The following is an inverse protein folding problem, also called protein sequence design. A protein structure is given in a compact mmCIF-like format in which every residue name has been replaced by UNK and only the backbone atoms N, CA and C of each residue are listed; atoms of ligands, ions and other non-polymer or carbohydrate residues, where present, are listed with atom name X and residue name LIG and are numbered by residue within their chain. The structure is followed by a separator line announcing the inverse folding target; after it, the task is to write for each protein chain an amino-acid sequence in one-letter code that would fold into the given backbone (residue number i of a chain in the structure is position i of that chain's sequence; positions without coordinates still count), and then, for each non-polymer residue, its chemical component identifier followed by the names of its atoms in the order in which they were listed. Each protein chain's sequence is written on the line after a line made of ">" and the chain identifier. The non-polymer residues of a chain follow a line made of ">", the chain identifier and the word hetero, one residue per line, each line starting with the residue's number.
data_IF_794138455324
#
_entry.id   IF_794138455324
#
_cell.length_a   1.000
_cell.length_b   1.000
_cell.length_c   1.000
_cell.angle_alpha   90.00
_cell.angle_beta   90.00
_cell.angle_gamma   90.00
#
_symmetry.space_group_name_H-M   'P 1'
#
loop_
_entity.id
_entity.type
_entity.pdbx_description
1 polymer ?
#
# COMPACT_ATOMS: atom_id res chain seq x y z
N UNK A 1 -0.53 53.31 -34.72
CA UNK A 1 -1.79 52.38 -34.53
C UNK A 1 -1.03 50.71 -34.29
N UNK A 2 -0.66 50.63 -33.46
CA UNK A 2 -0.19 48.94 -33.33
C UNK A 2 -0.57 48.32 -31.94
N UNK A 3 -0.88 47.06 -31.76
CA UNK A 3 -0.75 46.00 -30.54
C UNK A 3 -2.34 46.38 -29.84
N UNK A 4 -3.15 45.37 -29.93
CA UNK A 4 -3.06 43.62 -29.82
C UNK A 4 -2.60 43.01 -28.23
N UNK A 5 -3.24 42.55 -27.68
CA UNK A 5 -2.94 41.40 -26.57
C UNK A 5 -3.23 41.85 -25.34
N UNK A 6 -3.77 40.99 -24.52
CA UNK A 6 -4.52 39.85 -24.24
C UNK A 6 -4.76 39.64 -22.96
N UNK A 7 -6.21 39.27 -22.80
CA UNK A 7 -6.95 38.83 -21.83
C UNK A 7 -6.13 38.34 -20.54
N UNK A 8 -6.16 38.63 -18.99
CA UNK A 8 -5.57 38.16 -18.28
C UNK A 8 -6.10 36.59 -17.95
N UNK A 9 -5.79 35.54 -18.71
CA UNK A 9 -6.17 34.75 -17.24
C UNK A 9 -6.05 34.84 -16.09
N UNK A 10 -7.61 35.13 -15.31
CA UNK A 10 -7.68 34.75 -14.16
C UNK A 10 -7.10 33.37 -13.37
N UNK A 11 -6.04 33.59 -12.34
CA UNK A 11 -5.78 32.38 -11.60
C UNK A 11 -6.02 31.74 -10.54
N UNK A 12 -7.74 31.96 -10.63
CA UNK A 12 -8.05 31.60 -9.75
C UNK A 12 -7.97 30.12 -9.01
N UNK A 13 -7.49 29.47 -8.03
CA UNK A 13 -7.01 28.24 -7.31
C UNK A 13 -8.23 27.20 -6.87
N UNK A 14 -8.32 26.31 -6.53
CA UNK A 14 -8.79 25.08 -6.05
C UNK A 14 -9.11 24.10 -7.13
N UNK A 15 -8.37 22.31 -6.66
CA UNK A 15 -8.62 21.97 -5.48
C UNK A 15 -7.12 21.29 -5.18
N UNK A 16 -6.04 21.05 -4.80
CA UNK A 16 -4.90 20.50 -4.07
C UNK A 16 -6.14 19.42 -3.36
N UNK A 17 -5.64 18.09 -3.41
CA UNK A 17 -5.83 16.75 -2.43
C UNK A 17 -7.34 16.16 -2.74
N UNK A 18 -7.36 15.60 -3.65
CA UNK A 18 -8.26 14.53 -3.87
C UNK A 18 -7.59 13.68 -4.87
N UNK A 19 -6.74 13.62 -5.73
CA UNK A 19 -6.08 12.25 -6.38
C UNK A 19 -7.43 11.05 -6.40
N UNK A 20 -8.48 10.94 -6.54
CA UNK A 20 -9.37 10.32 -6.25
C UNK A 20 -9.03 8.78 -5.76
N UNK A 21 -9.70 8.30 -4.67
CA UNK A 21 -10.23 6.81 -4.95
C UNK A 21 -10.19 6.24 -6.11
N UNK A 22 -9.50 6.24 -7.55
CA UNK A 22 -10.12 6.31 -8.64
C UNK A 22 -10.53 4.85 -8.61
N UNK A 23 -11.97 4.96 -9.03
CA UNK A 23 -12.65 3.74 -9.00
C UNK A 23 -12.18 2.93 -10.47
N UNK A 24 -11.79 1.98 -9.79
CA UNK A 24 -11.18 0.76 -10.62
C UNK A 24 -12.09 0.28 -11.80
N UNK A 25 -12.02 1.01 -12.86
CA UNK A 25 -12.80 0.37 -13.91
C UNK A 25 -12.47 -1.11 -14.35
N UNK A 26 -13.26 -1.95 -14.95
CA UNK A 26 -13.04 -3.49 -15.55
C UNK A 26 -11.75 -3.02 -16.48
N UNK A 27 -11.61 -2.37 -17.09
CA UNK A 27 -10.46 -1.72 -18.07
C UNK A 27 -8.96 -1.62 -17.27
N UNK A 28 -9.22 -0.72 -16.38
CA UNK A 28 -8.24 -0.67 -15.80
C UNK A 28 -7.60 -1.93 -14.75
N UNK A 29 -8.47 -2.13 -14.17
CA UNK A 29 -8.78 -2.92 -13.55
C UNK A 29 -7.93 -4.63 -14.25
N UNK A 30 -7.94 -5.24 -15.49
CA UNK A 30 -7.28 -5.88 -16.27
C UNK A 30 -6.09 -5.26 -16.13
N UNK A 31 -6.07 -3.73 -16.63
CA UNK A 31 -4.01 -3.70 -16.92
C UNK A 31 -3.37 -4.19 -15.32
N UNK A 32 -4.24 -3.10 -14.67
CA UNK A 32 -3.49 -3.80 -13.02
C UNK A 32 -3.25 -4.86 -13.08
N UNK A 33 -4.00 -6.13 -12.97
CA UNK A 33 -3.76 -7.58 -12.42
C UNK A 33 -3.08 -7.66 -13.35
N UNK A 34 -3.08 -7.47 -14.68
CA UNK A 34 -1.67 -7.73 -15.94
C UNK A 34 -0.27 -7.52 -14.77
N UNK A 35 -0.37 -6.24 -14.61
CA UNK A 35 0.96 -5.95 -14.21
C UNK A 35 1.08 -6.49 -12.78
N UNK A 36 0.56 -6.63 -11.60
CA UNK A 36 0.34 -7.38 -10.88
C UNK A 36 0.76 -9.34 -10.74
N UNK A 37 0.53 -9.67 -11.59
CA UNK A 37 0.46 -11.09 -11.78
C UNK A 37 1.97 -11.10 -12.66
N UNK A 38 2.92 -10.10 -13.01
CA UNK A 38 3.93 -10.08 -13.49
C UNK A 38 5.09 -9.81 -12.13
N UNK A 39 4.89 -9.36 -11.23
CA UNK A 39 4.98 -9.28 -9.83
C UNK A 39 4.88 -9.96 -8.94
N UNK A 40 3.99 -10.78 -9.17
CA UNK A 40 3.60 -12.52 -8.51
C UNK A 40 4.32 -13.61 -8.31
N UNK A 41 5.21 -12.97 -8.59
CA UNK A 41 6.79 -14.31 -8.96
C UNK A 41 8.26 -13.77 -8.04
N UNK A 42 8.50 -15.20 -7.12
CA UNK A 42 9.69 -14.45 -6.11
C UNK A 42 10.95 -14.27 -6.94
N UNK A 43 11.28 -14.98 -8.29
CA UNK A 43 12.48 -14.27 -9.05
C UNK A 43 12.34 -13.01 -9.79
N UNK A 44 11.11 -12.95 -10.28
CA UNK A 44 10.40 -11.58 -10.57
C UNK A 44 10.73 -10.27 -9.48
N UNK A 45 10.51 -10.28 -8.35
CA UNK A 45 10.73 -9.57 -7.32
C UNK A 45 11.73 -9.25 -6.57
N UNK A 46 12.84 -10.58 -6.86
CA UNK A 46 14.25 -10.23 -6.76
C UNK A 46 14.84 -9.66 -7.72
N UNK A 47 14.77 -9.71 -8.89
CA UNK A 47 15.54 -9.20 -9.64
C UNK A 47 15.29 -7.68 -9.79
N UNK A 48 13.45 -7.11 -9.55
CA UNK A 48 13.12 -6.06 -9.31
C UNK A 48 13.45 -5.14 -8.15
N UNK A 49 14.00 -5.94 -7.36
CA UNK A 49 14.42 -5.45 -5.61
C UNK A 49 16.27 -5.03 -5.48
N UNK A 50 16.71 -5.99 -6.56
CA UNK A 50 17.97 -5.48 -7.09
C UNK A 50 18.16 -4.29 -7.45
N UNK A 51 17.42 -4.39 -8.90
CA UNK A 51 17.37 -3.32 -9.48
C UNK A 51 17.01 -1.86 -9.04
N UNK A 52 16.11 -1.65 -7.95
CA UNK A 52 16.31 -0.26 -7.25
C UNK A 52 16.73 -0.13 -6.23
N UNK A 53 18.21 -0.98 -5.93
CA UNK A 53 19.44 -0.54 -5.62
C UNK A 53 20.98 0.11 -6.57
N UNK A 54 20.30 0.23 -7.75
CA UNK A 54 20.93 0.25 -8.71
C UNK A 54 20.80 -0.14 -10.08
N UNK A 55 20.84 0.46 -11.11
CA UNK A 55 20.62 -0.11 -12.42
C UNK A 55 22.00 -0.85 -12.88
N UNK A 56 21.86 -2.54 -13.38
CA UNK A 56 22.86 -3.43 -13.72
C UNK A 56 22.44 -4.36 -14.76
N UNK A 57 23.76 -4.91 -15.05
CA UNK A 57 23.76 -5.67 -16.28
C UNK A 57 22.91 -6.57 -16.19
N UNK A 58 22.42 -7.44 -17.07
CA UNK A 58 21.66 -8.94 -16.89
C UNK A 58 22.81 -10.27 -16.46
N UNK A 59 23.90 -10.14 -16.99
CA UNK A 59 24.77 -11.01 -16.21
C UNK A 59 25.30 -10.73 -14.77
N UNK A 60 24.93 -9.83 -14.07
CA UNK A 60 25.32 -9.64 -12.80
C UNK A 60 23.83 -9.48 -11.90
N UNK A 61 22.71 -9.40 -12.24
CA UNK A 61 21.35 -9.90 -11.98
C UNK A 61 21.12 -10.87 -12.07
N UNK A 62 21.84 -12.34 -12.76
CA UNK A 62 22.01 -13.75 -12.91
C UNK A 62 22.02 -14.30 -11.95
N UNK A 63 23.50 -13.15 -11.42
CA UNK A 63 24.50 -13.60 -10.36
C UNK A 63 23.88 -13.60 -9.21
N UNK A 64 23.32 -12.60 -8.83
CA UNK A 64 23.05 -12.54 -7.56
C UNK A 64 21.75 -12.62 -7.45
N UNK A 65 20.63 -13.36 -8.10
CA UNK A 65 19.32 -13.86 -7.86
C UNK A 65 19.79 -15.08 -7.85
N UNK A 66 21.09 -15.88 -8.32
CA UNK A 66 21.42 -17.24 -8.15
C UNK A 66 20.78 -17.74 -9.86
N UNK A 67 20.42 -17.27 -10.64
CA UNK A 67 19.83 -17.43 -11.65
C UNK A 67 21.11 -17.77 -13.05
N UNK A 68 20.82 -19.05 -14.18
CA UNK A 68 20.99 -19.21 -15.03
C UNK A 68 20.64 -17.60 -16.30
N UNK A 69 21.59 -17.15 -16.59
CA UNK A 69 21.63 -16.22 -17.64
C UNK A 69 20.43 -16.22 -18.58
N UNK A 70 20.38 -17.99 -19.17
CA UNK A 70 19.14 -17.77 -20.29
C UNK A 70 17.94 -16.98 -19.35
N UNK A 71 17.75 -17.62 -18.39
CA UNK A 71 16.73 -17.82 -17.53
C UNK A 71 16.23 -16.48 -17.12
N UNK A 72 17.19 -15.19 -16.54
CA UNK A 72 17.24 -14.08 -16.38
C UNK A 72 17.03 -13.26 -17.60
N UNK A 73 17.71 -13.51 -18.56
CA UNK A 73 17.70 -12.96 -20.40
C UNK A 73 15.77 -13.25 -20.40
N UNK A 74 15.32 -14.24 -20.41
CA UNK A 74 13.84 -14.73 -20.70
C UNK A 74 12.93 -13.46 -19.54
N UNK A 75 13.37 -13.43 -18.23
CA UNK A 75 12.44 -12.67 -17.60
C UNK A 75 12.75 -11.39 -17.41
N UNK A 76 13.76 -10.93 -17.88
CA UNK A 76 14.19 -9.76 -18.13
C UNK A 76 13.25 -9.08 -19.40
N UNK A 77 12.89 -9.94 -20.68
CA UNK A 77 12.44 -9.26 -21.66
C UNK A 77 11.04 -9.43 -21.23
N UNK A 78 10.31 -10.56 -20.54
CA UNK A 78 9.21 -10.18 -20.10
C UNK A 78 8.70 -8.67 -19.57
N UNK A 79 9.44 -8.73 -18.30
CA UNK A 79 9.48 -7.69 -17.55
C UNK A 79 9.35 -6.34 -18.48
N UNK A 80 10.14 -6.03 -19.50
CA UNK A 80 10.68 -4.98 -20.25
C UNK A 80 9.42 -4.89 -21.11
N UNK A 81 8.47 -5.86 -21.67
CA UNK A 81 7.43 -5.52 -22.56
C UNK A 81 6.10 -5.17 -21.83
N UNK A 82 6.14 -5.66 -20.44
CA UNK A 82 4.88 -4.83 -19.33
C UNK A 82 5.48 -3.36 -19.18
N UNK A 83 6.52 -2.93 -19.55
CA UNK A 83 7.32 -1.88 -18.91
C UNK A 83 7.29 -1.32 -17.51
N UNK A 84 8.11 -2.56 -17.00
CA UNK A 84 8.67 -2.32 -15.68
C UNK A 84 10.32 -2.32 -15.45
N UNK A 85 10.84 -3.00 -16.64
CA UNK A 85 12.31 -2.47 -16.50
C UNK A 85 12.34 -1.68 -17.80
N UNK A 86 13.76 -1.28 -17.86
CA UNK A 86 13.92 -0.50 -19.26
C UNK A 86 15.80 -0.88 -19.48
N UNK A 87 15.80 -1.17 -20.43
CA UNK A 87 16.96 -1.71 -20.81
C UNK A 87 17.97 -0.68 -21.63
N UNK A 88 18.85 0.00 -21.16
CA UNK A 88 19.90 0.94 -22.11
C UNK A 88 20.94 -0.12 -22.21
N UNK A 89 21.26 0.22 -23.67
CA UNK A 89 22.70 -0.35 -24.12
C UNK A 89 24.04 0.71 -23.73
N UNK A 90 25.03 -0.06 -23.04
CA UNK A 90 25.72 0.90 -22.45
C UNK A 90 27.38 0.09 -22.96
N UNK A 91 27.75 0.52 -24.13
CA UNK A 91 28.90 -0.50 -24.32
C UNK A 91 28.57 -1.69 -25.31
N UNK A 92 29.25 -2.53 -24.42
CA UNK A 92 29.08 -3.89 -24.82
C UNK A 92 28.15 -4.78 -24.07
N UNK A 93 27.68 -4.01 -23.09
CA UNK A 93 26.56 -5.05 -22.37
C UNK A 93 25.13 -3.88 -22.27
N UNK A 94 24.51 -4.99 -22.01
CA UNK A 94 22.87 -4.35 -21.47
C UNK A 94 22.63 -3.85 -20.34
N UNK A 95 22.40 -2.77 -19.72
CA UNK A 95 22.26 -2.24 -18.45
C UNK A 95 20.42 -2.31 -18.20
N UNK A 96 20.27 -3.15 -16.56
CA UNK A 96 18.94 -2.63 -16.65
C UNK A 96 18.56 -2.07 -15.53
N UNK A 97 17.39 -0.81 -15.58
CA UNK A 97 16.66 -0.05 -14.48
C UNK A 97 15.43 -0.67 -14.64
N UNK A 98 14.51 0.04 -13.28
CA UNK A 98 13.24 0.40 -13.34
C UNK A 98 13.13 1.55 -14.26
N UNK A 99 11.47 0.76 -15.08
CA UNK A 99 11.05 1.82 -15.81
C UNK A 99 10.64 3.29 -15.63
N UNK A 100 10.65 3.39 -13.79
CA UNK A 100 9.72 4.49 -12.85
C UNK A 100 9.82 4.81 -11.39
N UNK A 101 9.59 5.28 -11.36
CA UNK A 101 10.21 5.49 -9.49
C UNK A 101 8.71 4.96 -8.88
N UNK A 102 7.55 5.06 -9.65
CA UNK A 102 6.05 4.10 -8.92
C UNK A 102 6.37 3.08 -8.76
N UNK A 103 6.97 2.09 -9.77
CA UNK A 103 7.37 0.64 -9.99
C UNK A 103 8.39 0.45 -8.44
N UNK A 104 8.92 1.39 -8.36
CA UNK A 104 9.80 1.32 -7.04
C UNK A 104 9.62 1.39 -5.97
N UNK A 105 8.52 2.36 -5.65
CA UNK A 105 7.07 2.82 -4.19
C UNK A 105 6.12 1.43 -4.03
N UNK A 106 5.58 0.91 -5.37
CA UNK A 106 4.72 0.06 -5.26
C UNK A 106 5.63 -0.99 -4.52
N UNK A 107 6.79 -1.52 -5.00
CA UNK A 107 7.79 -2.79 -4.15
C UNK A 107 7.96 -2.49 -2.52
N UNK A 108 8.16 -1.19 -2.05
CA UNK A 108 8.65 -0.50 -0.81
C UNK A 108 7.27 -1.01 -0.16
N UNK A 109 5.94 -0.17 -0.35
CA UNK A 109 4.97 -0.32 -0.29
C UNK A 109 4.29 -2.16 0.55
N UNK A 110 4.90 -2.76 -0.82
CA UNK A 110 4.21 -4.25 -1.00
C UNK A 110 5.12 -4.86 0.17
N UNK A 111 6.68 -4.70 0.62
CA UNK A 111 7.34 -5.26 1.45
C UNK A 111 7.03 -4.90 2.67
N UNK A 112 7.07 -3.21 2.95
CA UNK A 112 6.85 -2.95 4.10
C UNK A 112 5.20 -3.62 4.79
N UNK A 113 4.14 -3.71 4.04
CA UNK A 113 3.02 -4.32 4.20
C UNK A 113 3.25 -6.08 4.55
N UNK A 114 3.86 -6.51 4.07
CA UNK A 114 4.01 -7.85 4.53
C UNK A 114 5.02 -7.81 6.18
N UNK A 115 6.03 -7.01 5.97
CA UNK A 115 6.56 -6.95 7.34
C UNK A 115 5.77 -6.28 8.39
N UNK A 116 4.56 -5.24 8.08
CA UNK A 116 3.53 -4.98 8.76
C UNK A 116 3.00 -5.69 9.41
N UNK A 117 2.53 -6.81 8.49
CA UNK A 117 1.43 -7.81 8.58
C UNK A 117 2.07 -8.47 9.62
N UNK A 118 3.17 -9.48 9.13
CA UNK A 118 4.20 -10.28 10.05
C UNK A 118 4.22 -9.55 11.79
N UNK A 119 4.58 -8.07 11.46
CA UNK A 119 4.41 -7.23 12.47
C UNK A 119 3.48 -7.09 13.90
N UNK A 120 2.51 -7.90 13.54
CA UNK A 120 1.05 -7.73 13.66
C UNK A 120 0.74 -6.36 13.95
N UNK A 121 1.17 -5.08 13.63
CA UNK A 121 0.70 -3.99 13.39
C UNK A 121 -0.95 -3.60 12.33
N UNK A 122 -1.49 -3.69 12.80
CA UNK A 122 -2.44 -3.16 11.87
C UNK A 122 -2.36 -1.73 12.45
N UNK A 123 -3.00 -1.06 10.84
CA UNK A 123 -3.38 0.30 10.68
C UNK A 123 -5.10 0.11 11.25
N UNK A 124 -5.09 -0.64 11.71
CA UNK A 124 -6.44 -0.26 12.47
C UNK A 124 -6.84 0.93 13.09
N UNK A 125 -7.37 1.52 12.19
CA UNK A 125 -7.67 3.24 11.83
C UNK A 125 -7.89 3.31 13.89
N UNK A 126 -7.59 4.50 14.38
CA UNK A 126 -7.93 4.11 16.12
C UNK A 126 -9.70 4.82 15.63
N UNK A 127 -10.27 4.12 15.91
CA UNK A 127 -11.92 4.53 16.14
C UNK A 127 -12.11 5.44 17.39
N UNK A 128 -11.09 6.26 17.13
CA UNK A 128 -10.93 7.81 17.82
C UNK A 128 -11.71 8.97 16.96
N UNK A 129 -12.82 8.79 16.47
CA UNK A 129 -13.33 9.77 15.96
C UNK A 129 -14.96 9.81 16.75
N UNK A 130 -14.55 9.22 17.73
CA UNK A 130 -15.34 9.92 19.20
C UNK A 130 -15.92 10.97 18.88
N UNK A 131 -16.95 12.12 18.26
CA UNK A 131 -16.97 12.73 18.51
C UNK A 131 -17.68 12.98 19.37
N UNK A 132 -17.10 13.53 20.69
CA UNK A 132 -18.20 14.17 21.86
C UNK A 132 -18.62 16.17 20.84
N UNK A 133 -20.17 16.10 21.22
CA UNK A 133 -20.22 17.46 21.06
C UNK A 133 -21.83 17.36 21.93
N UNK A 134 -22.20 17.49 22.93
CA UNK A 134 -22.58 18.88 23.70
C UNK A 134 -24.08 18.58 23.21
N UNK A 135 -24.78 17.73 24.82
CA UNK A 135 -25.99 18.79 24.98
C UNK A 135 -26.17 17.94 26.39
N UNK A 136 -26.59 18.90 27.61
CA UNK A 136 -27.55 18.93 28.25
C UNK A 136 -26.69 18.53 29.76
N UNK A 137 -26.48 19.39 30.37
CA UNK A 137 -26.33 19.41 32.14
C UNK A 137 -27.39 19.17 32.81
N UNK A 138 -28.03 18.55 33.91
CA UNK A 138 -29.02 17.99 34.59
C UNK A 138 -28.58 17.51 35.84
N UNK A 139 -29.05 18.37 36.51
CA UNK A 139 -27.98 17.94 38.27
C UNK A 139 -28.95 16.84 38.77
N UNK A 140 -28.21 16.28 40.02
CA UNK A 140 -28.66 15.08 40.94
C UNK A 140 -29.82 15.54 41.65
N UNK A 141 -31.07 14.36 41.54
CA UNK A 141 -32.26 14.56 42.53
C UNK A 141 -31.84 13.31 43.47
N UNK A 142 -32.16 13.42 45.01
CA UNK A 142 -31.35 12.42 45.83
C UNK A 142 -32.21 10.78 45.87
N UNK A 143 -31.91 9.91 46.35
CA UNK A 143 -32.88 8.74 46.62
C UNK A 143 -33.58 9.22 47.84
N UNK A 144 -34.81 8.30 48.54
CA UNK A 144 -34.87 8.33 49.22
C UNK A 144 -35.07 6.60 49.56
N UNK A 145 -34.51 6.11 50.97
CA UNK A 145 -34.02 5.14 51.34
C UNK A 145 -35.53 4.21 51.81
N UNK A 146 -34.87 2.70 51.85
CA UNK A 146 -35.59 1.93 52.47
C UNK A 146 -36.75 1.11 51.66
N UNK A 147 -36.73 -0.49 51.98
CA UNK A 147 -36.27 -1.51 53.10
C UNK A 147 -36.59 -2.59 52.50
N UNK A 148 -35.82 -3.85 53.20
CA UNK A 148 -36.47 -5.36 53.58
C UNK A 148 -36.55 -6.11 52.45
N UNK A 149 -35.66 -7.17 52.07
CA UNK A 149 -34.98 -7.98 53.60
C UNK A 149 -34.90 -9.61 52.98
N UNK A 150 -33.86 -10.62 54.08
CA UNK A 150 -34.60 -11.79 53.76
C UNK A 150 -32.99 -12.28 52.44
N UNK A 151 -32.39 -13.44 53.05
CA UNK A 151 -31.94 -13.86 53.75
C UNK A 151 -30.96 -15.29 52.97
N UNK A 152 -30.03 -15.53 54.00
CA UNK A 152 -28.69 -16.05 53.23
C UNK A 152 -29.12 -17.67 53.06
N UNK A 153 -27.97 -18.44 52.64
CA UNK A 153 -27.72 -19.77 52.84
C UNK A 153 -28.18 -20.30 51.56
N UNK A 154 -27.74 -21.74 50.29
CA UNK A 154 -26.21 -22.34 50.69
C UNK A 154 -25.81 -22.76 49.72
N UNK A 155 -24.00 -22.99 49.69
CA UNK A 155 -23.34 -24.09 49.18
C UNK A 155 -23.54 -25.38 49.87
N UNK A 156 -23.68 -26.30 48.38
CA UNK A 156 -21.78 -26.23 47.94
C UNK A 156 -22.25 -27.36 46.53
N UNK A 157 -21.06 -27.51 46.02
CA UNK A 157 -20.01 -28.75 45.37
C UNK A 157 -20.86 -29.75 45.01
N UNK A 158 -20.69 -29.95 43.81
CA UNK A 158 -20.50 -31.41 42.81
C UNK A 158 -19.90 -31.18 41.60
N UNK A 159 -19.03 -31.54 41.09
CA UNK A 159 -18.02 -33.17 40.59
C UNK A 159 -18.66 -33.66 39.52
N UNK A 160 -18.13 -33.53 38.39
CA UNK A 160 -17.82 -34.30 37.43
C UNK A 160 -18.55 -35.30 37.21
N UNK A 161 -18.93 -35.64 35.59
CA UNK A 161 -18.53 -36.60 34.92
C UNK A 161 -18.58 -35.99 33.32
#
# INVERSE_FOLDING_TARGET
>A
MARMGHGAPQRSGTAAGGASRARLDAASAARVATTLQALATPSRLLILARLREGPLPATELAAEVGMEQSACSHQLRLLRNLGLVVGTRQGRSVVYALHDDHVAELLDQAVHHVEHLNLGLSDAVPASAASGTTAGAVRPEPAPAAEAGAGPEKQPATTRE
#
